data_IF_533863885602
#
_entry.id   IF_533863885602
#
_cell.length_a   1.000
_cell.length_b   1.000
_cell.length_c   1.000
_cell.angle_alpha   90.00
_cell.angle_beta   90.00
_cell.angle_gamma   90.00
#
_symmetry.space_group_name_H-M   'P 1'
#
loop_
_entity.id
_entity.type
_entity.pdbx_description
1 polymer ?
#
# COMPACT_ATOMS: atom_id res chain seq x y z
N UNK A 1 -15.62 -10.66 -2.29
CA UNK A 1 -14.30 -10.55 -1.06
C UNK A 1 -13.12 -10.17 -1.73
N UNK A 2 -12.89 -9.31 -0.85
CA UNK A 2 -11.22 -7.95 -2.23
C UNK A 2 -10.69 -8.83 -1.56
N UNK A 3 -10.08 -9.98 -0.59
CA UNK A 3 -8.94 -9.38 -0.36
C UNK A 3 -8.93 -11.11 0.82
N UNK A 4 -7.62 -11.91 0.88
CA UNK A 4 -7.12 -13.17 2.12
C UNK A 4 -6.71 -12.37 3.02
N UNK A 5 -6.61 -13.11 4.24
CA UNK A 5 -5.79 -12.48 5.66
C UNK A 5 -4.93 -13.13 5.87
N UNK A 6 -3.78 -12.60 5.71
CA UNK A 6 -2.48 -13.76 6.03
C UNK A 6 -1.66 -13.44 7.35
N UNK A 7 -0.96 -14.16 7.76
CA UNK A 7 0.33 -13.63 8.89
C UNK A 7 1.13 -13.82 8.46
N UNK A 8 1.55 -12.26 8.20
CA UNK A 8 3.39 -12.32 7.98
C UNK A 8 4.56 -12.24 9.13
N UNK A 9 4.81 -12.70 9.66
CA UNK A 9 6.11 -12.99 10.83
C UNK A 9 5.25 -11.95 12.28
N UNK A 10 3.98 -12.40 12.05
CA UNK A 10 3.04 -11.97 13.26
C UNK A 10 2.32 -10.70 12.82
N UNK A 11 2.74 -10.40 11.61
CA UNK A 11 1.82 -8.93 11.46
C UNK A 11 0.46 -9.47 10.78
N UNK A 12 -0.57 -9.20 10.40
CA UNK A 12 -1.91 -9.89 9.84
C UNK A 12 -1.79 -8.30 8.86
N UNK A 13 -2.37 -9.03 7.39
CA UNK A 13 -1.94 -8.44 6.52
C UNK A 13 -3.47 -8.35 5.26
N UNK A 14 -4.23 -7.93 5.54
CA UNK A 14 -5.03 -7.93 4.18
C UNK A 14 -4.77 -7.92 2.63
N UNK A 15 -3.92 -8.97 2.08
CA UNK A 15 -3.84 -8.95 0.65
C UNK A 15 -4.83 -8.76 -0.35
N UNK A 16 -5.16 -7.32 -0.96
CA UNK A 16 -6.18 -7.56 -2.11
C UNK A 16 -6.10 -7.94 -3.17
N UNK A 17 -7.17 -8.75 -3.73
CA UNK A 17 -7.11 -9.40 -5.40
C UNK A 17 -7.05 -7.91 -5.95
N UNK A 18 -6.11 -8.58 -7.32
CA UNK A 18 -5.67 -7.86 -8.45
C UNK A 18 -6.92 -6.99 -9.34
N UNK A 19 -8.29 -7.74 -8.89
CA UNK A 19 -9.20 -7.47 -10.03
C UNK A 19 -10.19 -6.80 -8.96
N UNK A 20 -9.93 -5.90 -8.08
CA UNK A 20 -11.08 -5.13 -7.44
C UNK A 20 -11.03 -3.68 -7.94
N UNK A 21 -11.77 -2.64 -6.88
CA UNK A 21 -11.78 -1.24 -7.61
C UNK A 21 -10.39 -0.54 -6.97
N UNK A 22 -10.18 0.40 -8.57
CA UNK A 22 -8.81 1.25 -8.40
C UNK A 22 -8.87 2.24 -6.83
N UNK A 23 -7.85 2.31 -5.99
CA UNK A 23 -7.55 2.69 -4.98
C UNK A 23 -6.80 4.40 -5.63
N UNK A 24 -7.91 5.15 -5.56
CA UNK A 24 -8.15 6.36 -6.46
C UNK A 24 -8.88 7.65 -5.75
N UNK A 25 -8.82 7.26 -4.34
CA UNK A 25 -8.89 8.47 -3.96
C UNK A 25 -9.67 8.44 -2.02
N UNK A 26 -9.89 9.08 -1.41
CA UNK A 26 -10.25 8.90 0.11
C UNK A 26 -11.43 8.01 0.28
N UNK A 27 -12.91 7.75 -0.38
CA UNK A 27 -13.59 6.40 -0.49
C UNK A 27 -12.87 5.41 -0.54
N UNK A 28 -12.52 5.46 -1.77
CA UNK A 28 -11.32 3.79 -2.35
C UNK A 28 -10.82 3.43 -0.81
N UNK A 29 -10.12 4.15 0.00
CA UNK A 29 -9.03 3.91 1.33
C UNK A 29 -10.17 3.61 2.15
N UNK A 30 -10.87 4.18 2.25
CA UNK A 30 -12.14 3.68 3.65
C UNK A 30 -12.73 2.78 3.24
N UNK A 31 -12.98 2.07 2.42
CA UNK A 31 -13.37 0.78 2.13
C UNK A 31 -12.53 -0.36 2.44
N UNK A 32 -11.36 -0.23 1.83
CA UNK A 32 -10.36 -1.07 2.47
C UNK A 32 -9.98 -0.77 3.89
N UNK A 33 -10.01 0.33 4.63
CA UNK A 33 -9.72 0.37 5.96
C UNK A 33 -10.83 -0.67 6.54
N UNK A 34 -12.14 0.06 6.19
CA UNK A 34 -13.37 -0.90 6.40
C UNK A 34 -13.07 -2.51 6.54
N UNK A 35 -12.79 -3.22 5.46
CA UNK A 35 -12.49 -4.18 5.30
C UNK A 35 -11.27 -4.55 6.26
N UNK A 36 -10.41 -3.97 6.74
CA UNK A 36 -9.14 -4.23 7.25
C UNK A 36 -9.41 -4.27 9.21
N UNK A 37 -10.17 -3.70 9.07
CA UNK A 37 -10.60 -3.45 10.54
C UNK A 37 -11.82 -4.80 10.94
N UNK A 38 -12.50 -4.67 9.75
CA UNK A 38 -13.31 -6.42 9.81
C UNK A 38 -12.46 -7.66 10.30
N UNK A 39 -11.19 -7.44 9.59
CA UNK A 39 -10.45 -9.26 9.46
C UNK A 39 -9.30 -8.39 10.32
N UNK A 40 -9.37 -7.38 11.53
CA UNK A 40 -8.24 -7.72 12.40
C UNK A 40 -6.95 -7.16 11.76
N UNK A 41 -6.77 -6.90 10.90
CA UNK A 41 -5.69 -6.85 9.74
C UNK A 41 -4.83 -5.37 10.17
N UNK A 42 -3.50 -5.38 10.30
CA UNK A 42 -2.22 -4.08 10.61
C UNK A 42 -1.86 -3.93 9.11
N UNK A 43 -1.83 -4.21 8.26
CA UNK A 43 -1.59 -3.72 7.05
C UNK A 43 -2.14 -4.47 5.83
N UNK A 44 -2.41 -3.36 4.57
CA UNK A 44 -3.23 -3.43 3.44
C UNK A 44 -1.89 -3.62 2.52
N UNK A 45 -2.21 -4.82 1.77
CA UNK A 45 -1.15 -4.93 0.43
C UNK A 45 -1.98 -4.86 -0.64
N UNK A 46 -1.97 -3.90 -1.28
CA UNK A 46 -2.34 -3.55 -2.54
C UNK A 46 -1.69 -4.10 -3.96
N UNK A 47 -2.58 -4.76 -4.93
CA UNK A 47 -1.53 -5.02 -6.22
C UNK A 47 -1.19 -3.39 -6.64
N UNK A 48 -0.15 -3.24 -7.18
CA UNK A 48 0.05 -2.30 -7.61
C UNK A 48 -0.80 -2.07 -8.85
N UNK A 49 -1.39 -2.80 -10.01
CA UNK A 49 -2.62 -2.59 -10.95
C UNK A 49 -3.60 -2.05 -10.20
N UNK A 50 -4.12 -2.18 -9.14
CA UNK A 50 -5.33 -1.25 -8.73
C UNK A 50 -4.87 -0.09 -8.37
N UNK A 51 -3.57 0.46 -8.13
CA UNK A 51 -3.27 1.81 -8.13
C UNK A 51 -4.09 2.98 -9.26
N UNK A 52 -4.46 3.74 -8.99
CA UNK A 52 -4.97 4.65 -9.81
C UNK A 52 -3.90 5.56 -10.04
N UNK A 53 -4.31 6.20 -11.73
CA UNK A 53 -3.25 6.58 -12.08
C UNK A 53 -2.97 8.03 -11.16
N UNK A 54 -3.86 8.96 -10.72
CA UNK A 54 -3.75 9.93 -9.99
C UNK A 54 -2.83 9.74 -8.68
N UNK A 55 -2.92 8.64 -8.03
CA UNK A 55 -2.10 8.14 -6.81
C UNK A 55 -0.78 8.30 -7.54
N UNK A 56 -0.32 8.27 -8.78
CA UNK A 56 1.06 8.36 -8.68
C UNK A 56 1.10 9.65 -9.00
N UNK A 57 0.34 10.41 -9.44
CA UNK A 57 0.71 12.35 -9.73
C UNK A 57 0.15 13.02 -8.56
N UNK A 58 1.67 13.19 -7.91
CA UNK A 58 1.06 14.00 -6.47
C UNK A 58 0.79 15.26 -6.90
N UNK A 59 0.58 16.05 -7.42
CA UNK A 59 -0.14 17.20 -7.82
C UNK A 59 -1.79 16.45 -7.66
N UNK A 60 -2.29 15.48 -8.02
CA UNK A 60 -3.47 15.57 -7.30
C UNK A 60 -3.79 15.40 -6.28
N UNK A 61 -2.80 15.54 -5.23
CA UNK A 61 -3.23 14.85 -3.86
C UNK A 61 -3.78 13.67 -3.48
N UNK A 62 -3.89 12.82 -4.42
CA UNK A 62 -4.50 11.79 -4.34
C UNK A 62 -3.63 11.07 -2.92
N UNK A 63 -2.56 10.71 -3.42
CA UNK A 63 -1.59 9.82 -2.59
C UNK A 63 -1.28 10.26 -1.17
N UNK A 64 -1.62 11.83 -1.21
CA UNK A 64 -1.45 12.15 0.43
C UNK A 64 -2.97 12.24 1.13
N UNK A 65 -3.81 12.01 0.23
CA UNK A 65 -5.36 12.11 0.92
C UNK A 65 -5.29 10.22 1.39
N UNK A 66 -4.99 9.55 0.82
CA UNK A 66 -5.12 7.79 1.05
C UNK A 66 -4.50 7.69 1.99
N UNK A 67 -2.94 8.15 2.01
CA UNK A 67 -1.59 8.53 3.01
C UNK A 67 -2.36 8.67 4.27
N UNK A 68 -3.06 9.73 4.27
CA UNK A 68 -3.33 9.89 5.40
C UNK A 68 -4.82 9.17 6.53
N UNK A 69 -5.37 8.69 5.58
CA UNK A 69 -6.45 7.88 5.68
C UNK A 69 -5.97 7.08 6.67
N UNK A 70 -5.42 6.06 6.09
CA UNK A 70 -4.93 4.99 6.45
C UNK A 70 -3.80 5.17 8.12
N UNK A 71 -3.39 6.33 8.17
CA UNK A 71 -2.42 7.13 9.11
C UNK A 71 -3.51 7.33 10.29
N UNK A 72 -4.67 7.71 9.97
CA UNK A 72 -5.62 8.08 10.96
C UNK A 72 -6.53 6.94 11.49
N UNK A 73 -6.29 5.94 10.69
CA UNK A 73 -6.71 4.32 11.54
C UNK A 73 -6.01 3.54 11.99
N UNK A 74 -4.26 3.92 11.85
CA UNK A 74 -3.43 3.59 12.34
C UNK A 74 -3.10 1.59 11.33
N UNK A 75 -3.56 1.99 10.01
CA UNK A 75 -3.58 0.60 9.38
C UNK A 75 -2.37 1.06 8.32
N UNK A 76 -1.25 0.13 8.29
CA UNK A 76 -0.20 0.39 7.39
C UNK A 76 -1.02 0.39 5.86
N UNK A 77 0.10 0.70 4.49
CA UNK A 77 -0.14 0.32 3.08
C UNK A 77 1.03 0.40 2.68
N UNK A 78 0.85 -1.17 2.37
CA UNK A 78 2.10 -1.76 1.12
C UNK A 78 1.30 -1.41 -0.48
N UNK A 79 2.23 -1.09 -1.80
CA UNK A 79 1.99 -1.48 -3.12
C UNK A 79 2.63 -2.06 -3.43
N UNK A 80 2.08 -3.65 -3.82
CA UNK A 80 2.81 -4.51 -3.95
C UNK A 80 3.16 -4.46 -5.54
N UNK A 81 4.09 -4.73 -6.43
CA UNK A 81 4.02 -4.90 -7.97
C UNK A 81 5.06 -3.93 -8.53
N UNK A 82 4.87 -3.92 -9.85
CA UNK A 82 6.33 -3.30 -10.55
C UNK A 82 5.37 -1.61 -10.71
N UNK A 83 6.09 -0.64 -10.35
CA UNK A 83 5.81 0.30 -10.81
C UNK A 83 7.03 1.32 -11.58
N UNK A 84 8.06 0.33 -12.38
CA UNK A 84 8.97 1.15 -12.57
C UNK A 84 9.31 2.04 -14.31
N UNK A 85 7.37 2.07 -14.62
CA UNK A 85 7.13 2.79 -15.65
C UNK A 85 7.06 4.40 -15.18
N UNK A 86 6.22 3.65 -14.00
CA UNK A 86 5.54 5.38 -13.31
C UNK A 86 7.08 6.57 -12.62
N UNK A 87 7.98 5.40 -12.09
CA UNK A 87 8.85 6.11 -11.35
C UNK A 87 10.11 6.28 -12.57
N UNK A 88 9.86 5.85 -13.69
CA UNK A 88 10.78 6.28 -14.48
C UNK A 88 10.20 7.91 -15.43
N UNK A 89 8.85 8.36 -15.08
CA UNK A 89 8.13 9.27 -15.82
C UNK A 89 8.55 10.77 -14.88
N UNK A 90 8.90 10.04 -13.24
CA UNK A 90 8.77 11.54 -12.82
C UNK A 90 9.86 11.27 -11.48
N UNK A 91 10.94 12.41 -11.18
CA UNK A 91 11.48 12.15 -10.42
C UNK A 91 11.11 12.62 -8.81
N UNK A 92 9.90 13.56 -8.90
CA UNK A 92 9.05 14.01 -7.91
C UNK A 92 8.69 12.64 -6.97
N UNK A 93 8.02 11.88 -7.70
CA UNK A 93 7.13 9.96 -7.66
C UNK A 93 8.88 9.49 -7.16
N UNK A 94 9.91 9.48 -7.75
CA UNK A 94 10.96 8.27 -7.15
C UNK A 94 11.36 9.03 -6.13
N UNK A 95 11.25 9.99 -5.25
CA UNK A 95 12.13 10.33 -4.23
C UNK A 95 10.56 10.54 -3.15
N UNK A 96 9.77 10.71 -3.46
CA UNK A 96 8.28 10.20 -2.39
C UNK A 96 8.18 8.77 -2.47
N UNK A 97 8.46 8.07 -3.04
CA UNK A 97 8.92 6.43 -3.18
C UNK A 97 9.82 5.99 -1.78
N UNK A 98 11.39 6.56 -1.88
CA UNK A 98 12.27 6.63 -1.24
C UNK A 98 11.93 6.85 -0.04
N UNK A 99 11.21 7.90 0.14
CA UNK A 99 11.55 8.57 1.32
C UNK A 99 10.07 7.54 2.05
N UNK A 100 8.93 7.29 1.22
CA UNK A 100 8.07 6.31 1.80
C UNK A 100 8.45 5.03 2.74
N UNK A 101 9.58 4.23 1.42
CA UNK A 101 10.04 3.31 1.86
C UNK A 101 11.32 3.19 3.34
N UNK A 102 11.30 4.15 3.58
CA UNK A 102 12.35 4.50 4.66
C UNK A 102 11.25 4.27 6.10
N UNK A 103 10.51 4.76 5.95
CA UNK A 103 9.59 4.66 6.91
C UNK A 103 8.67 3.30 7.10
N UNK A 104 7.45 3.44 8.24
CA UNK A 104 6.62 2.26 8.41
C UNK A 104 5.25 2.37 8.09
N UNK A 105 4.54 3.36 7.14
CA UNK A 105 3.73 3.52 7.03
C UNK A 105 3.40 3.01 5.87
N UNK A 106 3.88 3.49 4.28
CA UNK A 106 3.63 3.46 3.35
C UNK A 106 4.41 2.83 2.84
N UNK A 107 4.94 1.74 1.88
CA UNK A 107 6.05 0.83 1.40
C UNK A 107 5.75 0.76 -0.33
N UNK A 108 6.84 0.65 -0.45
CA UNK A 108 6.64 0.26 -2.52
C UNK A 108 7.37 -0.70 -2.84
N UNK A 109 6.93 -2.18 -2.52
CA UNK A 109 7.44 -3.23 -2.78
C UNK A 109 7.30 -3.81 -4.02
N UNK A 110 8.30 -4.56 -4.80
CA UNK A 110 8.60 -5.12 -5.78
C UNK A 110 7.33 -6.52 -5.95
N UNK A 111 7.45 -7.36 -4.98
CA UNK A 111 6.19 -8.61 -5.04
C UNK A 111 6.24 -8.95 -3.63
N UNK A 112 5.39 -9.99 -3.87
CA UNK A 112 5.13 -10.70 -2.43
C UNK A 112 6.16 -11.01 -1.61
N UNK A 113 7.56 -11.90 -1.91
CA UNK A 113 8.43 -11.92 -1.31
C UNK A 113 9.30 -11.02 -0.68
N UNK A 114 9.02 -10.07 -1.36
CA UNK A 114 9.48 -8.56 -0.90
C UNK A 114 8.54 -7.82 0.46
N UNK A 115 7.61 -7.89 0.29
CA UNK A 115 6.63 -7.64 1.54
C UNK A 115 7.20 -8.84 2.29
N UNK A 116 7.13 -9.76 2.18
CA UNK A 116 7.53 -11.07 3.32
C UNK A 116 8.65 -10.14 3.96
N UNK A 117 10.16 -10.57 3.01
CA UNK A 117 11.04 -10.27 3.50
C UNK A 117 11.08 -8.38 4.86
N UNK A 118 10.52 -7.73 3.98
CA UNK A 118 10.33 -6.44 4.96
C UNK A 118 9.88 -6.63 6.17
N UNK A 119 8.90 -7.38 5.92
CA UNK A 119 8.11 -8.08 7.80
C UNK A 119 8.61 -8.65 8.52
N UNK A 120 9.71 -9.22 8.00
CA UNK A 120 10.51 -10.33 8.48
C UNK A 120 11.70 -9.36 9.54
N UNK A 121 11.38 -10.34 10.95
CA UNK A 121 12.17 -9.81 11.82
C UNK A 121 14.02 -9.42 11.85
N UNK A 122 14.43 -8.63 11.93
CA UNK A 122 16.02 -8.10 11.60
C UNK A 122 16.72 -9.83 12.51
N UNK A 123 17.55 -10.15 11.27
CA UNK A 123 18.46 -11.22 11.98
C UNK A 123 20.05 -10.51 11.89
N UNK A 124 19.83 -9.89 13.07
CA UNK A 124 20.92 -9.05 13.95
C UNK A 124 21.98 -9.12 13.42
#
# INVERSE_FOLDING_TARGET
MTGTLLNLHGTRVLRCAPDGPPLDGERAALDLIGDAFGQDAQLVAVPAERIGDDFFRLRSGVAGAVVQKFVNYRIRLAVVGDVSRQLAESSALRDFVREANRGSQLWFLADDDALDERLSPATG
#
